data_IF_659059330130
#
_entry.id   IF_659059330130
#
_cell.length_a   1.000
_cell.length_b   1.000
_cell.length_c   1.000
_cell.angle_alpha   90.00
_cell.angle_beta   90.00
_cell.angle_gamma   90.00
#
_symmetry.space_group_name_H-M   'P 1'
#
loop_
_entity.id
_entity.type
_entity.pdbx_description
1 polymer ?
#
# COMPACT_ATOMS: atom_id res chain seq x y z
N UNK A 1 -3.89 3.93 -11.42
CA UNK A 1 -4.38 4.79 -9.95
C UNK A 1 -3.21 4.43 -8.73
N UNK A 2 -3.04 5.83 -8.18
CA UNK A 2 -1.86 5.08 -7.39
C UNK A 2 -1.87 4.78 -5.82
N UNK A 3 -3.73 4.38 -5.66
CA UNK A 3 -4.11 4.12 -4.45
C UNK A 3 -3.87 2.21 -4.12
N UNK A 4 -3.50 1.94 -5.15
CA UNK A 4 -3.46 0.36 -5.53
C UNK A 4 -2.25 -0.32 -5.37
N UNK A 5 -1.35 0.06 -5.45
CA UNK A 5 0.19 0.12 -5.85
C UNK A 5 0.65 -0.23 -4.47
N UNK A 6 1.57 -1.61 -4.04
CA UNK A 6 2.35 -2.10 -2.97
C UNK A 6 3.46 -1.36 -2.74
N UNK A 7 3.43 -1.09 -1.35
CA UNK A 7 4.47 -0.50 -1.00
C UNK A 7 6.30 -0.67 -1.71
N UNK A 8 6.17 -1.56 -1.91
CA UNK A 8 8.20 -2.28 -2.53
C UNK A 8 7.64 -1.94 -4.05
N UNK A 9 6.62 -1.29 -4.57
CA UNK A 9 6.22 -1.06 -5.95
C UNK A 9 6.93 0.35 -5.89
N UNK A 10 6.51 1.15 -4.73
CA UNK A 10 7.03 2.42 -4.62
C UNK A 10 8.27 3.05 -4.01
N UNK A 11 8.66 2.14 -3.49
CA UNK A 11 10.16 1.70 -3.05
C UNK A 11 11.09 1.14 -4.46
N UNK A 12 10.45 0.93 -5.51
CA UNK A 12 11.35 0.97 -6.58
C UNK A 12 11.83 -0.91 -6.85
N UNK A 13 11.31 -1.56 -6.45
CA UNK A 13 10.71 -2.84 -6.52
C UNK A 13 10.87 -3.36 -8.09
N UNK A 14 11.67 -4.07 -8.16
CA UNK A 14 12.20 -4.43 -10.08
C UNK A 14 11.63 -5.97 -10.35
N UNK A 15 10.93 -6.83 -9.01
CA UNK A 15 10.82 -8.12 -8.90
C UNK A 15 9.25 -7.66 -8.79
N UNK A 16 8.21 -8.04 -9.22
CA UNK A 16 6.82 -8.11 -8.82
C UNK A 16 6.71 -9.28 -9.42
N UNK A 17 5.37 -10.01 -8.23
CA UNK A 17 4.55 -11.19 -8.81
C UNK A 17 3.30 -11.14 -8.54
N UNK A 18 2.76 -12.13 -8.01
CA UNK A 18 1.16 -12.14 -7.68
C UNK A 18 1.07 -11.48 -6.60
N UNK A 19 2.03 -11.16 -5.27
CA UNK A 19 1.68 -10.68 -4.46
C UNK A 19 0.47 -8.86 -4.51
N UNK A 20 1.47 -8.55 -5.79
CA UNK A 20 0.93 -7.17 -6.11
C UNK A 20 -0.79 -7.32 -6.18
N UNK A 21 -0.85 -8.54 -6.83
CA UNK A 21 -2.58 -8.66 -6.94
C UNK A 21 -3.18 -8.75 -5.62
N UNK A 22 -2.73 -9.48 -4.85
CA UNK A 22 -2.94 -10.50 -3.45
C UNK A 22 -3.20 -8.64 -2.41
N UNK A 23 -2.18 -7.35 -2.80
CA UNK A 23 -2.40 -6.15 -2.09
C UNK A 23 -3.59 -5.36 -2.33
N UNK A 24 -3.39 -5.81 -4.49
CA UNK A 24 -4.50 -5.02 -4.74
C UNK A 24 -6.04 -5.56 -4.47
N UNK A 25 -6.42 -6.42 -4.11
CA UNK A 25 -7.63 -7.41 -3.25
C UNK A 25 -7.39 -6.74 -2.38
N UNK A 26 -6.53 -6.49 -1.15
CA UNK A 26 -6.78 -6.06 -0.13
C UNK A 26 -7.19 -5.04 0.57
N UNK A 27 -6.81 -3.91 -0.89
CA UNK A 27 -7.27 -2.59 -1.08
C UNK A 27 -8.72 -2.39 -1.38
N UNK A 28 -9.24 -2.88 -2.70
CA UNK A 28 -10.55 -3.47 -2.89
C UNK A 28 -11.54 -4.21 -1.81
N UNK A 29 -11.12 -4.77 -0.71
CA UNK A 29 -11.93 -4.92 0.34
C UNK A 29 -11.88 -4.33 1.63
N UNK A 30 -10.58 -4.00 1.93
CA UNK A 30 -11.11 -2.59 2.50
C UNK A 30 -12.08 -1.40 1.87
N UNK A 31 -11.70 -1.38 0.54
CA UNK A 31 -12.62 0.01 0.59
C UNK A 31 -14.24 -0.47 0.52
N UNK A 32 -14.54 -1.47 0.31
CA UNK A 32 -15.87 -1.78 -0.07
C UNK A 32 -16.26 -2.15 1.85
N UNK A 33 -15.46 -2.64 2.76
CA UNK A 33 -16.15 -1.90 4.25
C UNK A 33 -16.23 -0.59 4.51
N UNK A 34 -15.15 0.23 4.20
CA UNK A 34 -15.10 2.08 4.36
C UNK A 34 -15.84 2.51 3.20
N UNK A 35 -16.31 2.31 2.43
CA UNK A 35 -16.79 2.90 1.64
C UNK A 35 -16.34 3.86 0.86
N UNK A 36 -15.13 4.42 0.85
CA UNK A 36 -14.16 5.04 0.67
C UNK A 36 -12.75 4.51 0.86
N UNK A 37 -11.92 5.13 -0.28
CA UNK A 37 -10.72 4.53 -0.30
C UNK A 37 -9.92 4.05 0.94
N UNK A 38 -9.26 3.41 1.24
CA UNK A 38 -8.14 3.11 2.22
C UNK A 38 -7.43 4.11 2.65
N UNK A 39 -6.50 3.64 1.38
CA UNK A 39 -5.08 4.63 1.13
C UNK A 39 -4.87 5.74 0.22
N UNK A 40 -5.68 6.56 0.51
CA UNK A 40 -5.72 7.86 -0.80
C UNK A 40 -4.55 8.78 -0.57
N UNK A 41 -3.06 8.26 -1.16
CA UNK A 41 -1.86 8.93 -1.17
C UNK A 41 -1.94 9.98 -2.16
N UNK A 42 -1.61 11.06 -1.86
CA UNK A 42 -1.68 12.62 -2.77
C UNK A 42 0.27 11.83 -3.43
N UNK A 43 0.89 11.73 -3.08
CA UNK A 43 2.16 11.65 -3.70
C UNK A 43 2.89 10.25 -2.86
N UNK A 44 3.83 9.83 -3.41
CA UNK A 44 4.10 8.21 -3.44
C UNK A 44 4.91 8.44 -2.02
N UNK A 45 5.68 9.13 -1.62
CA UNK A 45 5.90 9.63 -0.05
C UNK A 45 4.71 9.70 1.33
N UNK A 46 3.95 10.44 0.88
CA UNK A 46 2.59 10.34 1.79
C UNK A 46 1.69 8.71 1.19
N UNK A 47 1.99 8.45 0.35
CA UNK A 47 1.68 6.90 0.53
C UNK A 47 2.26 6.20 1.19
N UNK A 48 3.59 5.93 1.40
CA UNK A 48 4.33 5.52 2.41
C UNK A 48 4.07 5.52 3.69
N UNK A 49 4.32 6.45 3.83
CA UNK A 49 3.44 7.39 5.63
C UNK A 49 2.10 6.78 5.76
N UNK A 50 1.31 6.72 4.83
CA UNK A 50 0.27 6.00 5.41
C UNK A 50 0.29 4.52 5.67
N UNK A 51 1.36 4.06 4.55
CA UNK A 51 0.97 2.30 4.67
C UNK A 51 1.90 2.30 6.29
N UNK A 52 3.22 2.78 6.84
CA UNK A 52 3.36 2.61 8.21
C UNK A 52 3.04 3.52 9.11
N UNK A 53 1.58 4.39 9.21
CA UNK A 53 0.68 4.60 9.70
C UNK A 53 0.01 3.79 10.45
N UNK A 54 -0.28 2.49 9.46
CA UNK A 54 -1.27 1.42 9.84
C UNK A 54 -0.64 0.34 9.59
N UNK A 55 0.54 0.02 9.30
CA UNK A 55 1.26 -1.26 9.87
C UNK A 55 2.27 -1.12 10.36
N UNK A 56 2.91 0.09 11.06
CA UNK A 56 3.39 0.54 12.19
C UNK A 56 4.91 0.87 11.43
N UNK A 57 5.70 1.75 11.41
CA UNK A 57 7.38 1.85 10.86
C UNK A 57 7.77 0.60 10.93
N UNK A 58 8.39 -0.02 9.77
CA UNK A 58 9.95 -0.21 9.97
C UNK A 58 10.86 -0.45 10.53
N UNK A 59 10.64 -1.31 12.04
CA UNK A 59 11.91 -1.08 12.95
C UNK A 59 12.48 -2.16 12.49
N UNK A 60 14.35 -1.52 12.36
CA UNK A 60 15.55 -2.38 11.59
C UNK A 60 16.07 -3.02 12.57
N UNK A 61 14.38 -3.84 13.32
CA UNK A 61 15.40 -5.12 14.19
C UNK A 61 14.24 -6.23 13.64
N UNK A 62 14.77 -7.14 12.40
CA UNK A 62 14.63 -8.33 12.19
C UNK A 62 15.50 -8.70 11.37
#
# INVERSE_FOLDING_TARGET
>A
TRWYRPPELLLGARQYGGEVDMWGIGCVLGEMFVRRPILPGTSDLDQLERFWSLCGSPNQHS
#
